data_IF_844906365858
#
_entry.id   IF_844906365858
#
_cell.length_a   1.000
_cell.length_b   1.000
_cell.length_c   1.000
_cell.angle_alpha   90.00
_cell.angle_beta   90.00
_cell.angle_gamma   90.00
#
_symmetry.space_group_name_H-M   'P 1'
#
loop_
_entity.id
_entity.type
_entity.pdbx_description
1 polymer ?
#
# COMPACT_ATOMS: atom_id res chain seq x y z
N UNK A 1 -8.33 10.85 19.89
CA UNK A 1 -7.77 10.17 19.11
C UNK A 1 -6.54 10.14 19.39
N UNK A 2 -5.60 10.94 20.18
CA UNK A 2 -3.98 10.82 20.20
C UNK A 2 -3.67 9.72 21.53
N UNK A 3 -4.60 9.62 22.22
CA UNK A 3 -4.26 9.00 23.52
C UNK A 3 -4.06 7.21 23.27
N UNK A 4 -5.50 6.74 22.39
CA UNK A 4 -5.79 5.65 21.81
C UNK A 4 -4.69 4.20 21.63
N UNK A 5 -4.76 3.46 22.61
CA UNK A 5 -3.85 2.14 22.54
C UNK A 5 -4.74 0.89 21.97
N UNK A 6 -5.23 0.39 22.95
CA UNK A 6 -6.29 -0.61 22.50
C UNK A 6 -7.75 -0.38 22.74
N UNK A 7 -8.55 -1.43 22.15
CA UNK A 7 -9.91 -1.06 22.62
C UNK A 7 -10.70 -0.75 21.02
N UNK A 8 -12.31 -0.68 21.35
CA UNK A 8 -13.32 -0.19 20.53
C UNK A 8 -13.04 1.24 20.31
N UNK A 9 -13.16 1.25 18.72
CA UNK A 9 -13.45 2.89 18.33
C UNK A 9 -14.35 3.34 18.82
N UNK A 10 -14.35 4.44 19.08
CA UNK A 10 -15.81 5.13 19.44
C UNK A 10 -16.80 5.24 18.11
N UNK A 11 -17.90 5.02 18.56
CA UNK A 11 -19.33 4.45 17.99
C UNK A 11 -19.24 6.09 16.79
N UNK A 12 -18.98 7.30 17.31
CA UNK A 12 -18.89 8.42 16.43
C UNK A 12 -18.41 8.49 15.38
N UNK A 13 -17.03 7.60 16.04
CA UNK A 13 -15.46 7.79 14.80
C UNK A 13 -15.92 7.10 13.53
N UNK A 14 -16.62 5.79 14.37
CA UNK A 14 -17.19 4.76 12.89
C UNK A 14 -18.35 5.14 12.09
N UNK A 15 -19.00 6.08 12.70
CA UNK A 15 -20.34 6.89 11.74
C UNK A 15 -20.10 7.57 11.06
N UNK A 16 -18.66 8.53 11.05
CA UNK A 16 -17.94 9.50 10.56
C UNK A 16 -17.95 8.35 8.85
N UNK A 17 -17.69 7.39 8.64
CA UNK A 17 -17.74 6.41 7.04
C UNK A 17 -18.98 6.91 6.55
N UNK A 18 -20.14 6.80 7.35
CA UNK A 18 -21.65 6.76 6.27
C UNK A 18 -21.80 8.67 5.94
N UNK A 19 -21.02 9.36 6.31
CA UNK A 19 -21.68 10.81 5.89
C UNK A 19 -20.75 10.89 4.84
N UNK A 20 -21.68 11.99 3.77
CA UNK A 20 -21.44 12.53 2.70
C UNK A 20 -20.10 13.15 2.28
N UNK A 21 -19.92 14.18 3.85
CA UNK A 21 -18.88 14.83 4.07
C UNK A 21 -17.69 14.50 5.06
N UNK A 22 -17.47 13.50 4.87
CA UNK A 22 -16.75 12.19 5.95
C UNK A 22 -15.58 12.91 6.05
N UNK A 23 -14.80 13.60 4.51
CA UNK A 23 -13.68 13.71 4.72
C UNK A 23 -13.18 15.50 5.72
N UNK A 24 -14.86 16.31 5.65
CA UNK A 24 -14.17 17.46 6.35
C UNK A 24 -14.33 17.23 7.42
N UNK A 25 -15.49 15.89 8.37
CA UNK A 25 -15.43 15.73 9.63
C UNK A 25 -14.55 14.96 10.20
N UNK A 26 -13.70 14.27 9.18
CA UNK A 26 -12.20 13.66 9.23
C UNK A 26 -11.24 14.80 9.90
N UNK A 27 -10.84 15.23 9.27
CA UNK A 27 -10.42 16.59 9.01
C UNK A 27 -10.27 17.43 10.50
N UNK A 28 -11.46 17.65 11.05
CA UNK A 28 -12.25 18.05 12.43
C UNK A 28 -10.87 17.18 13.66
N UNK A 29 -10.84 15.59 13.06
CA UNK A 29 -10.57 15.21 14.06
C UNK A 29 -9.02 15.11 14.33
N UNK A 30 -8.05 15.80 13.97
CA UNK A 30 -6.75 16.16 13.64
C UNK A 30 -6.71 14.93 13.47
N UNK A 31 -6.02 13.89 12.39
CA UNK A 31 -5.19 13.07 11.96
C UNK A 31 -3.84 12.63 12.14
N UNK A 32 -2.99 13.89 11.89
CA UNK A 32 -2.06 14.03 12.29
C UNK A 32 -1.04 13.48 13.49
N UNK A 33 -2.45 14.24 14.14
CA UNK A 33 -2.25 14.10 16.04
C UNK A 33 -2.67 12.11 16.43
N UNK A 34 -2.71 11.73 15.79
CA UNK A 34 -3.51 10.16 16.25
C UNK A 34 -2.73 9.15 16.42
N UNK A 35 -2.66 8.43 17.69
CA UNK A 35 -1.85 7.43 17.95
C UNK A 35 -1.53 6.70 16.80
N UNK A 36 0.00 5.94 16.65
CA UNK A 36 0.19 4.84 15.15
C UNK A 36 -1.22 3.83 15.60
N UNK A 37 -1.68 3.37 16.73
CA UNK A 37 -2.68 2.28 17.00
C UNK A 37 -4.30 2.73 16.17
N UNK A 38 -4.51 4.05 16.45
CA UNK A 38 -5.72 4.64 16.00
C UNK A 38 -5.74 4.58 14.57
N UNK A 39 -4.71 5.10 14.29
CA UNK A 39 -4.58 5.03 12.68
C UNK A 39 -4.60 3.63 12.05
N UNK A 40 -4.04 2.57 12.95
CA UNK A 40 -3.82 1.44 12.10
C UNK A 40 -5.51 0.75 12.46
N UNK A 41 -6.70 1.18 13.50
CA UNK A 41 -7.68 0.75 13.56
C UNK A 41 -8.54 1.80 12.71
N UNK A 42 -8.24 2.77 12.70
CA UNK A 42 -9.25 4.33 11.36
C UNK A 42 -9.02 3.28 9.88
N UNK A 43 -8.14 2.78 9.48
CA UNK A 43 -7.53 2.04 8.61
C UNK A 43 -7.96 0.93 7.68
N UNK A 44 -8.08 0.30 9.25
CA UNK A 44 -9.02 -1.00 8.96
C UNK A 44 -11.12 -0.70 8.67
N UNK A 45 -11.35 -0.09 9.90
CA UNK A 45 -12.92 0.67 9.80
C UNK A 45 -13.05 1.00 8.21
N UNK A 46 -12.50 2.51 7.66
CA UNK A 46 -12.13 3.42 6.47
C UNK A 46 -12.15 2.00 5.36
N UNK A 47 -11.12 1.41 5.01
CA UNK A 47 -11.23 0.22 4.08
C UNK A 47 -12.49 -0.82 4.19
N UNK A 48 -12.89 -1.15 5.47
CA UNK A 48 -14.31 -1.72 5.42
C UNK A 48 -15.46 -1.02 4.47
N UNK A 49 -15.60 -0.18 5.17
CA UNK A 49 -16.84 0.48 5.07
C UNK A 49 -17.01 1.94 3.81
N UNK A 50 -15.81 1.91 3.35
CA UNK A 50 -15.97 3.30 2.25
C UNK A 50 -15.77 2.46 0.97
N UNK A 51 -16.34 3.04 -0.12
CA UNK A 51 -16.08 2.93 -1.36
C UNK A 51 -14.60 3.06 -2.02
N UNK A 52 -13.67 2.63 -2.43
CA UNK A 52 -12.41 2.42 -3.35
C UNK A 52 -12.27 3.76 -3.58
N UNK A 53 -12.65 4.82 -4.15
CA UNK A 53 -12.41 5.97 -4.72
C UNK A 53 -12.12 7.29 -3.06
N UNK A 54 -13.01 6.67 -2.28
CA UNK A 54 -13.03 7.35 -0.93
C UNK A 54 -12.07 6.86 -0.28
N UNK A 55 -11.71 5.49 -0.32
CA UNK A 55 -10.24 4.51 0.41
C UNK A 55 -9.15 5.59 -0.11
N UNK A 56 -9.01 5.75 -1.29
CA UNK A 56 -7.68 6.21 -2.48
C UNK A 56 -7.46 7.63 -1.84
N UNK A 57 -8.80 8.15 -1.25
CA UNK A 57 -8.74 9.85 -0.86
C UNK A 57 -7.67 9.55 0.62
N UNK A 58 -8.62 8.54 1.23
CA UNK A 58 -8.12 8.51 2.90
C UNK A 58 -6.81 8.12 2.93
N UNK A 59 -6.09 7.20 1.76
CA UNK A 59 -4.45 6.76 1.70
C UNK A 59 -3.70 8.18 1.83
N UNK A 60 -4.19 8.73 0.39
CA UNK A 60 -3.48 9.80 0.06
C UNK A 60 -3.18 10.70 1.02
N UNK A 61 -4.20 11.29 2.13
CA UNK A 61 -4.27 12.56 2.41
C UNK A 61 -4.01 12.39 3.69
N UNK A 62 -3.98 10.88 4.06
CA UNK A 62 -4.11 10.64 5.71
C UNK A 62 -3.30 9.49 6.09
N UNK A 63 -3.00 8.19 5.52
CA UNK A 63 -2.17 7.35 6.16
C UNK A 63 -1.00 7.83 5.20
N UNK A 64 -0.51 7.46 4.24
CA UNK A 64 0.73 8.19 3.54
C UNK A 64 1.53 9.28 3.89
N UNK A 65 0.97 10.39 4.16
CA UNK A 65 1.97 11.71 4.93
C UNK A 65 1.82 11.28 6.69
N UNK A 66 1.56 10.70 7.18
CA UNK A 66 1.79 10.00 8.36
C UNK A 66 2.73 8.72 8.29
N UNK A 67 2.71 7.90 7.09
CA UNK A 67 3.91 6.87 7.50
C UNK A 67 5.21 7.97 6.89
N UNK A 68 4.88 8.98 5.65
CA UNK A 68 6.41 9.55 5.38
C UNK A 68 7.57 10.26 6.77
N UNK A 69 5.85 10.73 7.81
CA UNK A 69 6.45 11.13 8.66
C UNK A 69 7.10 10.70 9.90
N UNK A 70 6.32 9.41 10.18
CA UNK A 70 7.00 8.60 11.11
C UNK A 70 8.06 7.72 10.64
N UNK A 71 8.66 7.81 9.29
CA UNK A 71 9.75 7.05 8.63
C UNK A 71 10.59 8.34 8.59
N UNK A 72 10.48 9.54 8.39
CA UNK A 72 11.55 10.52 8.44
C UNK A 72 12.05 10.49 9.79
N UNK A 73 11.14 10.83 10.92
CA UNK A 73 11.22 10.99 12.33
C UNK A 73 11.99 9.89 12.71
N UNK A 74 11.32 8.83 13.54
CA UNK A 74 11.78 7.73 13.58
C UNK A 74 13.22 7.00 12.96
N UNK A 75 13.13 7.18 11.66
CA UNK A 75 13.96 6.29 10.89
C UNK A 75 14.03 4.83 10.62
N UNK A 76 12.95 4.62 11.23
CA UNK A 76 11.78 3.03 10.93
C UNK A 76 10.21 3.45 11.01
N UNK A 77 9.99 2.65 11.07
CA UNK A 77 8.30 2.66 10.73
C UNK A 77 7.61 1.99 12.13
N UNK A 78 7.04 2.81 12.73
CA UNK A 78 6.06 1.71 13.93
C UNK A 78 4.97 0.84 13.57
N UNK A 79 5.39 -0.11 14.39
CA UNK A 79 4.70 -1.24 14.49
C UNK A 79 3.18 -1.33 13.79
N UNK A 80 2.27 -0.82 14.35
CA UNK A 80 1.02 -0.48 13.78
C UNK A 80 0.76 0.03 12.57
N UNK A 81 1.42 1.15 12.32
CA UNK A 81 1.55 1.96 11.07
C UNK A 81 1.70 0.55 10.19
N UNK A 82 2.87 -0.31 9.93
CA UNK A 82 3.23 -0.82 9.37
C UNK A 82 2.06 -1.77 9.10
N UNK A 83 1.37 -2.15 10.11
CA UNK A 83 -0.17 -3.32 10.30
C UNK A 83 -0.94 -2.46 8.88
N UNK A 84 -1.01 -0.90 9.51
CA UNK A 84 -1.78 -0.36 8.66
C UNK A 84 -1.59 -0.49 7.07
N UNK A 85 -0.45 -0.22 6.77
CA UNK A 85 0.27 0.04 5.07
C UNK A 85 -0.21 -1.64 4.70
N UNK A 86 -0.08 -2.60 6.03
CA UNK A 86 -0.52 -4.29 5.16
C UNK A 86 -2.11 -4.15 4.99
N UNK A 87 -2.88 -3.52 5.73
CA UNK A 87 -4.08 -3.78 5.55
C UNK A 87 -4.52 -3.09 4.33
N UNK A 88 -4.09 -2.13 4.14
CA UNK A 88 -4.30 -1.25 2.83
C UNK A 88 -3.79 -1.95 1.34
N UNK A 89 -3.55 -2.92 1.63
CA UNK A 89 -2.94 -3.51 0.42
C UNK A 89 -3.95 -4.44 0.19
N UNK A 90 -4.91 -4.67 1.26
CA UNK A 90 -6.35 -5.44 0.98
C UNK A 90 -7.14 -5.11 -0.40
N UNK A 91 -7.10 -4.05 -0.43
CA UNK A 91 -7.56 -2.70 -1.51
C UNK A 91 -6.36 -2.29 -2.75
N UNK A 92 -6.21 -3.14 -3.65
CA UNK A 92 -5.26 -3.02 -4.36
C UNK A 92 -5.18 -1.78 -5.24
N UNK A 93 -6.05 -1.57 -5.39
CA UNK A 93 -6.74 -0.45 -6.86
C UNK A 93 -6.01 1.10 -5.90
N UNK A 94 -7.05 1.33 -4.73
CA UNK A 94 -6.79 2.11 -3.64
C UNK A 94 -5.44 2.70 -2.94
N UNK A 95 -4.78 1.32 -3.02
CA UNK A 95 -3.52 1.05 -2.76
C UNK A 95 -2.66 2.20 -3.87
N UNK A 96 -2.70 1.05 -5.02
CA UNK A 96 -1.86 1.71 -5.49
C UNK A 96 -2.02 3.46 -6.24
N UNK A 97 -3.19 3.65 -6.46
CA UNK A 97 -3.45 5.26 -6.72
C UNK A 97 -3.30 5.93 -5.59
N UNK A 98 -2.98 5.72 -4.22
CA UNK A 98 -3.06 6.36 -3.16
C UNK A 98 -1.84 6.20 -1.96
N UNK A 99 -1.22 5.48 -2.52
CA UNK A 99 0.28 4.98 -1.53
C UNK A 99 1.20 5.00 -2.97
N UNK A 100 1.12 3.71 -3.61
CA UNK A 100 1.95 3.45 -4.38
C UNK A 100 2.92 4.80 -5.31
N UNK A 101 1.99 5.05 -6.10
CA UNK A 101 1.80 6.23 -7.35
C UNK A 101 1.96 7.41 -6.74
N UNK A 102 1.31 8.26 -5.99
CA UNK A 102 1.66 9.42 -4.97
C UNK A 102 2.92 9.24 -4.67
N UNK A 103 3.78 8.57 -4.07
CA UNK A 103 5.10 8.25 -3.55
C UNK A 103 6.31 8.16 -4.80
N UNK A 104 5.95 7.47 -5.37
CA UNK A 104 6.50 7.16 -6.94
C UNK A 104 6.90 8.93 -7.79
N UNK A 105 5.39 9.52 -7.92
CA UNK A 105 5.20 10.63 -8.41
C UNK A 105 5.15 11.87 -8.07
N UNK A 106 5.89 11.72 -6.49
CA UNK A 106 6.19 12.68 -5.55
C UNK A 106 8.13 13.14 -5.94
N UNK A 107 8.67 13.14 -6.14
CA UNK A 107 10.14 12.65 -6.88
C UNK A 107 10.83 12.72 -5.57
N UNK A 108 10.01 12.92 -4.26
CA UNK A 108 10.74 12.93 -2.86
C UNK A 108 10.66 11.54 -1.96
N UNK A 109 10.13 10.40 -2.82
CA UNK A 109 10.54 8.91 -1.78
C UNK A 109 12.04 8.85 -1.73
N UNK A 110 12.41 8.69 -0.39
CA UNK A 110 13.52 8.33 0.19
C UNK A 110 13.92 6.81 0.12
N UNK A 111 14.94 5.91 -0.01
CA UNK A 111 15.89 4.66 0.45
C UNK A 111 15.05 4.21 1.17
N UNK A 112 14.90 4.84 2.30
CA UNK A 112 14.14 3.82 3.46
C UNK A 112 12.41 3.91 3.24
N UNK A 113 11.96 5.18 2.87
CA UNK A 113 10.47 4.47 2.40
C UNK A 113 9.90 3.42 1.51
N UNK A 114 11.59 3.51 0.65
CA UNK A 114 10.96 2.42 -0.11
C UNK A 114 11.23 1.05 -0.14
N UNK A 115 12.10 0.76 0.90
CA UNK A 115 13.00 -0.52 1.43
C UNK A 115 11.84 -1.04 2.27
N UNK A 116 11.02 0.23 3.38
CA UNK A 116 10.17 -0.31 4.18
C UNK A 116 8.76 -0.87 3.14
N UNK A 117 8.51 0.02 2.31
CA UNK A 117 7.21 -0.50 1.42
C UNK A 117 7.59 -1.35 0.29
N UNK A 118 8.76 -2.00 -0.17
CA UNK A 118 9.15 -3.13 -0.95
C UNK A 118 8.85 -4.64 0.16
N UNK A 119 9.34 -4.14 1.10
CA UNK A 119 9.46 -5.40 2.64
C UNK A 119 7.64 -5.38 2.50
N UNK A 120 7.12 -4.63 2.69
CA UNK A 120 5.33 -4.80 2.75
C UNK A 120 4.83 -5.53 1.62
N UNK A 121 5.30 -5.23 0.60
CA UNK A 121 5.02 -5.41 -1.00
C UNK A 121 4.87 -7.21 -0.93
N UNK A 122 6.57 -7.30 -0.57
CA UNK A 122 7.10 -9.09 -0.55
C UNK A 122 6.61 -9.88 -0.20
N UNK A 123 5.50 -9.00 1.28
CA UNK A 123 5.17 -10.18 2.60
C UNK A 123 3.28 -10.46 2.05
N UNK A 124 3.21 -9.64 1.32
CA UNK A 124 1.02 -9.56 0.88
C UNK A 124 1.30 -9.96 -0.64
N UNK A 125 0.25 -11.14 -1.06
CA UNK A 125 -0.14 -11.42 -2.24
C UNK A 125 -0.84 -9.87 -2.67
N UNK A 126 -0.60 -9.94 -4.16
CA UNK A 126 -1.36 -8.91 -4.84
C UNK A 126 -1.83 -9.23 -6.08
N UNK A 127 -3.06 -8.91 -6.03
CA UNK A 127 -3.32 -9.26 -7.37
C UNK A 127 -3.01 -9.08 -8.59
N UNK A 128 -2.87 -10.09 -9.75
CA UNK A 128 -1.93 -10.19 -10.90
C UNK A 128 -1.84 -9.15 -12.01
N UNK A 129 -3.27 -8.45 -12.03
CA UNK A 129 -4.24 -7.90 -12.53
C UNK A 129 -3.64 -6.23 -12.38
N UNK A 130 -3.80 -6.36 -10.97
CA UNK A 130 -3.57 -5.10 -10.43
C UNK A 130 -1.89 -4.76 -10.49
N UNK A 131 -1.16 -5.39 -10.58
CA UNK A 131 0.22 -5.94 -10.20
C UNK A 131 1.04 -5.25 -11.68
N UNK A 132 0.44 -5.65 -12.97
CA UNK A 132 0.48 -5.44 -14.37
C UNK A 132 0.41 -3.93 -14.44
N UNK A 133 -0.89 -3.55 -14.56
CA UNK A 133 -0.95 -2.08 -14.26
C UNK A 133 -0.12 -1.30 -13.35
N UNK A 134 0.12 -1.63 -12.20
CA UNK A 134 0.98 -1.09 -11.06
C UNK A 134 2.63 -0.73 -11.70
N UNK A 135 3.11 -2.09 -12.81
CA UNK A 135 4.27 -1.82 -13.48
C UNK A 135 4.10 -1.52 -14.26
N UNK A 136 3.58 -1.44 -15.46
CA UNK A 136 3.15 -0.12 -16.63
C UNK A 136 3.48 0.82 -15.66
N UNK A 137 2.36 1.25 -14.68
CA UNK A 137 2.75 2.76 -14.85
C UNK A 137 4.02 3.27 -14.18
N UNK A 138 4.64 2.11 -13.26
CA UNK A 138 6.07 2.74 -13.11
C UNK A 138 7.37 2.68 -14.08
N UNK A 139 7.34 1.67 -14.93
CA UNK A 139 8.04 1.82 -16.18
C UNK A 139 7.83 3.04 -16.70
N UNK A 140 6.76 3.52 -16.74
CA UNK A 140 6.32 4.96 -17.51
C UNK A 140 6.84 6.03 -16.61
N UNK A 141 6.86 6.43 -15.44
CA UNK A 141 7.69 7.17 -14.84
C UNK A 141 8.72 7.53 -14.37
N UNK A 142 9.09 8.78 -14.34
CA UNK A 142 10.16 9.26 -14.46
C UNK A 142 11.20 8.48 -13.63
N UNK A 143 12.42 7.96 -13.93
CA UNK A 143 12.96 6.93 -13.60
C UNK A 143 14.04 7.78 -11.99
N UNK A 144 13.69 7.38 -10.67
CA UNK A 144 14.21 7.59 -9.69
C UNK A 144 14.62 6.30 -9.31
N UNK A 145 16.15 6.47 -9.03
CA UNK A 145 16.59 5.28 -8.17
C UNK A 145 15.85 4.22 -7.05
N UNK A 146 14.91 5.16 -6.28
CA UNK A 146 13.93 4.64 -5.65
C UNK A 146 13.25 3.62 -6.02
N UNK A 147 13.22 3.28 -7.32
CA UNK A 147 12.13 2.38 -7.96
C UNK A 147 12.34 1.04 -8.28
N UNK A 148 13.71 0.81 -8.27
CA UNK A 148 14.31 -0.38 -8.37
C UNK A 148 14.33 -1.29 -7.42
N UNK A 149 13.24 -1.55 -6.61
CA UNK A 149 12.94 -2.36 -5.35
C UNK A 149 12.69 -3.73 -6.02
N UNK A 150 13.17 -4.98 -6.21
CA UNK A 150 12.35 -6.28 -6.37
C UNK A 150 11.15 -6.21 -6.64
N UNK A 151 10.70 -6.32 -7.61
CA UNK A 151 9.09 -7.02 -8.01
C UNK A 151 9.73 -8.54 -7.93
N UNK A 152 9.46 -9.60 -7.06
CA UNK A 152 9.62 -10.71 -7.26
C UNK A 152 8.64 -11.33 -8.27
N UNK A 153 9.41 -11.65 -9.63
CA UNK A 153 8.63 -12.08 -10.79
C UNK A 153 8.83 -13.53 -10.42
N UNK A 154 7.47 -14.18 -10.87
CA UNK A 154 7.66 -15.70 -10.32
C UNK A 154 8.39 -16.31 -11.76
N UNK A 155 9.01 -17.53 -11.57
CA UNK A 155 9.19 -17.84 -12.48
C UNK A 155 9.50 -18.09 -14.35
N UNK A 156 7.77 -18.43 -14.01
CA UNK A 156 7.12 -18.30 -15.48
C UNK A 156 7.08 -17.01 -15.97
N UNK A 157 6.83 -16.18 -15.15
CA UNK A 157 6.98 -14.91 -15.77
C UNK A 157 8.06 -14.46 -16.32
N UNK A 158 9.08 -14.96 -16.34
CA UNK A 158 10.62 -14.51 -16.30
C UNK A 158 10.84 -15.19 -17.86
N UNK A 159 10.48 -16.96 -17.72
CA UNK A 159 10.57 -17.35 -18.88
C UNK A 159 9.87 -16.78 -20.50
N UNK A 160 8.65 -16.34 -19.66
CA UNK A 160 7.58 -15.21 -20.63
C UNK A 160 8.24 -14.38 -21.12
N UNK A 161 8.47 -13.76 -20.56
CA UNK A 161 9.60 -13.00 -20.66
C UNK A 161 10.69 -12.22 -21.25
N UNK A 162 11.20 -13.36 -21.11
CA UNK A 162 12.59 -14.11 -21.93
C UNK A 162 12.64 -14.67 -23.14
N UNK A 163 11.38 -14.79 -23.10
CA UNK A 163 10.91 -15.79 -24.63
C UNK A 163 10.45 -14.00 -25.72
N UNK A 164 9.40 -13.04 -24.82
CA UNK A 164 9.24 -11.99 -25.78
C UNK A 164 10.45 -11.47 -26.17
N UNK A 165 11.36 -10.98 -25.28
CA UNK A 165 12.51 -10.38 -25.63
C UNK A 165 13.74 -10.76 -26.31
N UNK A 166 13.54 -12.06 -27.12
CA UNK A 166 14.23 -12.96 -27.95
C UNK A 166 13.65 -12.29 -29.20
N UNK A 167 12.02 -12.74 -29.32
CA UNK A 167 11.31 -12.00 -30.89
C UNK A 167 11.30 -10.61 -30.84
N UNK A 168 10.96 -9.84 -29.47
CA UNK A 168 11.04 -8.64 -29.78
C UNK A 168 12.13 -7.72 -28.90
N UNK A 169 13.01 -7.14 -30.04
CA UNK A 169 13.99 -6.09 -29.42
C UNK A 169 14.62 -5.15 -29.44
N UNK A 170 14.97 -3.92 -28.55
CA UNK A 170 14.46 -2.79 -28.72
C UNK A 170 16.51 -2.86 -28.36
N UNK A 171 17.48 -2.35 -29.07
CA UNK A 171 19.00 -1.81 -28.56
C UNK A 171 19.42 -1.04 -27.46
N UNK A 172 18.47 -0.07 -27.04
CA UNK A 172 18.71 0.39 -26.12
C UNK A 172 17.68 0.55 -24.52
N UNK A 173 16.61 -0.08 -24.96
CA UNK A 173 15.60 -1.15 -24.00
C UNK A 173 16.16 -2.14 -23.45
N UNK A 174 16.10 -3.21 -24.39
CA UNK A 174 16.12 -4.26 -24.07
C UNK A 174 17.75 -4.63 -23.08
N UNK A 175 18.78 -4.53 -23.60
CA UNK A 175 19.65 -4.21 -22.40
C UNK A 175 19.31 -4.11 -21.10
N UNK A 176 18.38 -3.63 -20.63
CA UNK A 176 18.57 -2.68 -18.82
C UNK A 176 17.56 -3.64 -18.50
N UNK A 177 16.32 -4.22 -20.01
CA UNK A 177 15.23 -5.06 -19.27
C UNK A 177 16.03 -6.44 -18.84
N UNK A 178 16.91 -6.96 -19.86
CA UNK A 178 17.66 -8.37 -19.17
C UNK A 178 18.41 -8.38 -18.07
N UNK A 179 19.67 -7.29 -18.01
CA UNK A 179 20.03 -6.93 -16.56
C UNK A 179 19.12 -6.89 -15.55
N UNK A 180 17.82 -5.76 -15.16
CA UNK A 180 16.69 -6.03 -14.50
C UNK A 180 16.41 -7.25 -14.25
N UNK A 181 16.02 -8.56 -15.11
CA UNK A 181 15.37 -9.60 -15.12
C UNK A 181 16.18 -10.66 -14.28
N UNK A 182 17.42 -10.07 -14.25
CA UNK A 182 18.64 -11.24 -13.25
C UNK A 182 18.76 -10.97 -12.12
N UNK A 183 18.56 -10.14 -11.38
CA UNK A 183 18.53 -9.47 -10.21
C UNK A 183 17.05 -10.12 -9.06
N UNK A 184 16.14 -10.34 -9.66
CA UNK A 184 14.66 -10.83 -9.02
C UNK A 184 14.76 -11.89 -8.41
N UNK A 185 14.96 -12.42 -7.36
CA UNK A 185 14.87 -13.78 -6.42
C UNK A 185 13.68 -13.91 -6.36
N UNK A 186 13.47 -15.41 -6.19
CA UNK A 186 12.00 -16.26 -6.17
C UNK A 186 11.53 -16.39 -4.61
N UNK A 187 10.28 -16.28 -4.42
CA UNK A 187 9.64 -17.09 -3.32
C UNK A 187 7.90 -17.31 -3.70
N UNK A 188 7.84 -18.72 -2.96
CA UNK A 188 7.01 -19.65 -3.24
C UNK A 188 5.23 -19.10 -2.71
N UNK A 189 4.22 -19.41 -3.26
CA UNK A 189 2.89 -19.89 -2.57
C UNK A 189 3.03 -19.86 -1.09
N UNK A 190 2.32 -19.08 -0.59
CA UNK A 190 2.04 -19.64 0.77
C UNK A 190 0.17 -19.16 1.04
N UNK A 191 -0.37 -20.78 1.35
CA UNK A 191 -2.06 -20.51 1.30
C UNK A 191 -2.69 -19.51 1.83
N UNK A 192 -3.79 -19.36 1.28
CA UNK A 192 -4.97 -18.25 1.32
C UNK A 192 -5.37 -18.84 2.79
N UNK A 193 -4.67 -17.97 4.08
CA UNK A 193 -5.87 -18.04 5.51
C UNK A 193 -6.92 -16.84 4.88
N UNK A 194 -8.05 -17.76 4.78
CA UNK A 194 -9.22 -16.69 4.65
C UNK A 194 -9.74 -16.37 6.13
N UNK A 195 -9.91 -14.79 5.89
CA UNK A 195 -9.93 -14.24 6.77
C UNK A 195 -11.47 -14.59 7.74
N UNK A 196 -11.56 -15.86 8.78
CA UNK A 196 -12.23 -16.16 10.08
C UNK A 196 -12.70 -14.72 10.75
N UNK A 197 -13.46 -13.67 10.31
CA UNK A 197 -13.91 -12.28 10.66
C UNK A 197 -14.99 -13.17 11.52
N UNK A 198 -15.02 -13.04 13.05
CA UNK A 198 -15.87 -12.99 13.95
C UNK A 198 -16.76 -11.92 13.56
N UNK A 199 -17.86 -12.46 13.12
CA UNK A 199 -19.16 -11.34 13.27
C UNK A 199 -18.71 -10.24 14.62
N UNK A 200 -19.17 -8.94 14.01
CA UNK A 200 -19.24 -8.28 15.29
C UNK A 200 -20.89 -8.06 15.92
N UNK A 201 -20.97 -8.77 17.04
CA UNK A 201 -22.09 -8.81 17.30
C UNK A 201 -23.00 -7.29 17.22
N UNK A 202 -23.92 -7.04 16.32
CA UNK A 202 -24.67 -5.99 16.64
C UNK A 202 -25.79 -6.27 17.54
N UNK A 203 -25.32 -5.95 18.84
CA UNK A 203 -26.62 -5.83 19.82
C UNK A 203 -27.68 -5.37 19.46
N UNK A 204 -29.13 -5.87 18.72
CA UNK A 204 -30.00 -4.84 18.96
C UNK A 204 -30.74 -4.18 20.32
N UNK A 205 -30.74 -3.11 20.61
CA UNK A 205 -31.55 -2.14 21.51
C UNK A 205 -32.30 -1.45 20.71
#
# INVERSE_FOLDING_TARGET
>A
MSEYTVGKMPKAFVHITKMERWQDVLYLTEPEKWSPNAMCQATRIFAHHLKNSQIQRFYNYVLLPRVREDIRKNKRLHFALYQAVKKSLYKPSAFNKGILFPLCKSGTCSLREAVILGSILEKCSFPVDHSGIALLNLAEMEYCGTTRYKYELLKEDKEHLQTLIKRQNHHLVTPEIVKELQVTTINNPIKEDRFDIPEVPMEED
#
